data_IF_876023829735
#
_entry.id   IF_876023829735
#
_cell.length_a   1.000
_cell.length_b   1.000
_cell.length_c   1.000
_cell.angle_alpha   90.00
_cell.angle_beta   90.00
_cell.angle_gamma   90.00
#
_symmetry.space_group_name_H-M   'P 1'
#
loop_
_entity.id
_entity.type
_entity.pdbx_description
1 polymer ?
#
# COMPACT_ATOMS: atom_id res chain seq x y z
N UNK A 1 12.61 -14.44 -18.28
CA UNK A 1 12.59 -13.56 -17.28
C UNK A 1 11.12 -13.72 -16.45
N UNK A 2 11.51 -13.21 -14.84
CA UNK A 2 10.87 -14.00 -14.26
C UNK A 2 9.20 -12.92 -14.41
N UNK A 3 8.12 -13.21 -14.26
CA UNK A 3 6.85 -12.39 -14.06
C UNK A 3 6.70 -11.90 -12.53
N UNK A 4 6.77 -10.65 -12.50
CA UNK A 4 6.23 -9.98 -11.45
C UNK A 4 5.12 -10.37 -11.03
N UNK A 5 5.33 -10.29 -9.66
CA UNK A 5 3.89 -10.40 -8.95
C UNK A 5 3.03 -9.39 -8.34
N UNK A 6 2.07 -9.19 -8.30
CA UNK A 6 1.15 -8.08 -8.08
C UNK A 6 1.42 -7.88 -6.46
N UNK A 7 1.56 -6.89 -6.12
CA UNK A 7 1.65 -6.01 -5.09
C UNK A 7 1.27 -4.65 -4.52
N UNK A 8 0.72 -4.54 -3.38
CA UNK A 8 0.50 -3.23 -3.19
C UNK A 8 0.50 -2.80 -1.43
N UNK A 9 1.04 -1.45 -1.45
CA UNK A 9 1.30 -0.73 -0.34
C UNK A 9 0.58 0.61 -0.12
N UNK A 10 0.02 0.53 0.71
CA UNK A 10 -0.42 1.97 1.59
C UNK A 10 0.00 2.42 2.23
N UNK A 11 0.06 4.18 1.98
CA UNK A 11 0.54 4.73 3.05
C UNK A 11 -0.60 6.01 3.66
N UNK A 12 -0.75 5.63 4.82
CA UNK A 12 -1.17 6.20 5.57
C UNK A 12 -0.64 7.79 6.36
N UNK A 13 -1.32 9.05 6.16
CA UNK A 13 -1.32 10.21 6.14
C UNK A 13 -2.11 10.97 6.99
N UNK A 14 -1.22 11.34 7.98
CA UNK A 14 -1.58 11.83 9.37
C UNK A 14 -1.74 13.81 9.16
N UNK A 15 -2.26 14.25 9.09
CA UNK A 15 -2.97 15.90 8.81
C UNK A 15 -2.95 16.73 10.18
N UNK A 16 -2.76 16.09 11.29
CA UNK A 16 -3.54 16.79 12.80
C UNK A 16 -2.42 17.78 13.03
N UNK A 17 -1.19 17.92 12.56
CA UNK A 17 -0.04 18.85 12.79
C UNK A 17 0.50 20.19 11.64
N UNK A 18 1.45 20.69 11.82
CA UNK A 18 1.89 21.54 11.23
C UNK A 18 2.05 21.21 10.05
N UNK A 19 3.38 20.26 10.20
CA UNK A 19 3.55 18.88 8.73
C UNK A 19 3.16 17.66 9.04
N UNK A 20 2.13 17.81 7.53
CA UNK A 20 2.14 15.94 7.65
C UNK A 20 3.12 15.04 7.95
N UNK A 21 2.38 14.13 8.46
CA UNK A 21 3.43 12.60 8.57
C UNK A 21 2.84 11.31 7.93
N UNK A 22 3.75 10.54 7.42
CA UNK A 22 3.58 9.36 6.98
C UNK A 22 3.54 8.53 8.22
N UNK A 23 2.74 7.22 8.25
CA UNK A 23 3.27 5.71 8.93
C UNK A 23 4.21 5.04 8.25
N UNK A 24 5.54 4.68 8.82
CA UNK A 24 6.31 4.05 8.06
C UNK A 24 7.31 3.04 9.02
N UNK A 25 7.63 2.03 8.70
CA UNK A 25 8.18 1.01 9.39
C UNK A 25 9.67 0.65 9.19
N UNK A 26 10.49 -0.04 10.35
CA UNK A 26 11.42 -0.58 9.87
C UNK A 26 11.34 -2.31 9.91
N UNK A 27 12.05 -2.70 8.64
CA UNK A 27 11.68 -3.98 8.35
C UNK A 27 12.83 -4.65 9.73
N UNK A 28 12.29 -5.67 10.50
CA UNK A 28 13.00 -6.54 11.23
C UNK A 28 14.46 -7.31 10.99
N UNK A 29 15.79 -7.27 11.31
CA UNK A 29 16.81 -7.16 10.78
C UNK A 29 17.01 -8.95 10.31
N UNK A 30 16.07 -9.58 10.70
CA UNK A 30 15.93 -10.97 10.17
C UNK A 30 15.41 -10.91 8.56
N UNK A 31 14.59 -9.81 7.92
CA UNK A 31 13.82 -9.82 6.66
C UNK A 31 14.58 -10.74 5.99
N UNK A 32 14.48 -11.34 4.67
CA UNK A 32 15.02 -12.26 3.85
C UNK A 32 14.57 -11.20 2.67
N UNK A 33 14.42 -9.77 2.60
CA UNK A 33 14.03 -8.83 1.40
C UNK A 33 14.51 -7.76 2.26
N UNK A 34 15.55 -6.69 2.20
CA UNK A 34 16.28 -5.53 2.75
C UNK A 34 15.88 -5.16 3.89
N UNK A 35 16.14 -5.75 5.22
CA UNK A 35 16.43 -5.59 7.00
C UNK A 35 17.02 -4.34 7.51
N UNK A 36 16.34 -3.74 7.98
CA UNK A 36 17.20 -2.68 8.47
C UNK A 36 16.40 -0.91 7.94
N UNK A 37 15.66 -1.63 6.83
CA UNK A 37 15.49 -0.27 5.61
C UNK A 37 13.66 0.20 6.27
N UNK A 38 13.49 1.60 6.28
CA UNK A 38 12.55 2.23 6.45
C UNK A 38 11.43 1.59 4.62
N UNK A 39 10.50 1.67 5.51
CA UNK A 39 9.51 0.96 3.79
C UNK A 39 7.89 1.96 4.65
N UNK A 40 6.99 1.51 3.52
CA UNK A 40 5.22 1.51 3.72
C UNK A 40 5.06 0.31 3.94
N UNK A 41 3.78 0.11 4.98
CA UNK A 41 3.72 -1.47 4.96
C UNK A 41 2.76 -1.69 4.01
N UNK A 42 3.38 -3.68 3.27
CA UNK A 42 2.54 -3.51 2.18
C UNK A 42 3.27 -5.46 1.63
N UNK A 43 2.43 -5.87 0.86
CA UNK A 43 2.82 -6.69 0.18
C UNK A 43 2.39 -7.27 -0.99
N UNK A 44 2.32 -8.95 -1.14
CA UNK A 44 1.64 -9.22 -2.73
C UNK A 44 -0.02 -9.29 -1.68
N UNK A 45 -0.57 -9.25 -3.15
CA UNK A 45 -1.42 -9.99 -3.31
C UNK A 45 -1.73 -11.30 -2.99
N UNK A 46 -2.88 -11.49 -2.11
CA UNK A 46 -3.37 -13.27 -1.69
C UNK A 46 -4.36 -13.50 -2.32
N UNK A 47 -4.55 -14.67 -2.47
CA UNK A 47 -5.94 -15.15 -3.46
C UNK A 47 -6.87 -15.02 -2.46
N UNK A 48 -7.40 -14.73 -1.10
CA UNK A 48 -8.16 -14.09 -0.09
C UNK A 48 -8.65 -12.66 -0.79
N UNK A 49 -7.72 -11.79 -1.14
CA UNK A 49 -7.71 -10.12 -1.81
C UNK A 49 -9.03 -9.98 -2.82
N UNK A 50 -9.28 -11.61 -3.17
CA UNK A 50 -10.09 -11.30 -4.47
C UNK A 50 -11.34 -11.53 -4.19
N UNK A 51 -11.79 -12.38 -2.89
CA UNK A 51 -12.81 -12.46 -2.39
C UNK A 51 -13.10 -11.89 -1.36
N UNK A 52 -12.53 -10.58 -0.58
CA UNK A 52 -12.59 -10.86 0.87
C UNK A 52 -13.56 -9.67 0.48
N UNK A 53 -14.45 -9.98 1.66
CA UNK A 53 -15.97 -8.61 2.18
C UNK A 53 -14.60 -7.39 2.18
N UNK A 54 -16.19 -5.99 2.23
CA UNK A 54 -15.51 -4.47 2.29
C UNK A 54 -16.86 -4.32 2.65
N UNK A 55 -16.40 -2.81 3.32
CA UNK A 55 -17.79 -1.54 3.82
C UNK A 55 -17.76 -1.19 2.48
N UNK A 56 -16.43 -0.87 1.60
CA UNK A 56 -17.05 0.43 0.37
C UNK A 56 -16.28 -0.54 -0.76
N UNK A 57 -16.41 0.56 -1.86
CA UNK A 57 -15.42 -0.09 -2.51
C UNK A 57 -14.75 1.03 -3.19
N UNK A 58 -13.89 0.85 -4.00
CA UNK A 58 -13.02 1.75 -4.61
C UNK A 58 -13.84 2.68 -6.02
N UNK A 59 -13.24 4.28 -5.29
CA UNK A 59 -13.93 5.08 -6.40
C UNK A 59 -13.65 4.97 -8.01
N UNK A 60 -14.88 5.20 -8.64
CA UNK A 60 -14.42 4.65 -10.07
C UNK A 60 -13.03 5.37 -10.60
N UNK A 61 -12.50 6.56 -10.12
CA UNK A 61 -11.75 7.40 -10.86
C UNK A 61 -10.17 6.50 -9.88
N UNK A 62 -9.91 5.66 -9.14
CA UNK A 62 -8.98 5.06 -8.64
C UNK A 62 -9.01 3.96 -9.20
N UNK A 63 -10.27 3.19 -9.77
CA UNK A 63 -10.56 2.08 -10.33
C UNK A 63 -10.41 2.12 -11.69
N UNK A 64 -10.41 2.68 -12.40
CA UNK A 64 -9.99 3.48 -13.74
C UNK A 64 -8.11 3.84 -14.06
N UNK A 65 -7.49 4.56 -13.16
CA UNK A 65 -6.18 4.51 -12.96
C UNK A 65 -5.69 3.08 -12.47
N UNK A 66 -5.98 2.40 -12.06
CA UNK A 66 -5.39 0.78 -11.81
C UNK A 66 -5.46 -0.29 -12.93
N UNK A 67 -6.52 -0.06 -13.64
CA UNK A 67 -7.24 -0.91 -15.07
C UNK A 67 -6.13 -0.16 -16.19
N UNK A 68 -5.48 0.78 -16.31
CA UNK A 68 -4.77 1.44 -17.21
C UNK A 68 -3.91 0.54 -17.51
N UNK A 69 -3.36 0.59 -18.57
CA UNK A 69 -2.71 -0.75 -19.39
C UNK A 69 -2.79 -2.32 -18.45
N UNK A 70 -4.42 -2.79 -18.63
CA UNK A 70 -4.10 -4.01 -18.18
C UNK A 70 -3.83 -4.72 -18.88
N UNK A 71 -2.96 -5.77 -18.02
CA UNK A 71 -2.27 -7.05 -18.14
C UNK A 71 -2.68 -8.26 -17.64
N UNK A 72 -3.99 -8.40 -17.02
CA UNK A 72 -4.33 -9.04 -16.03
C UNK A 72 -5.82 -9.33 -16.94
N UNK A 73 -6.16 -10.50 -17.39
CA UNK A 73 -7.53 -11.32 -17.91
C UNK A 73 -8.45 -10.50 -17.01
N UNK A 74 -9.02 -10.24 -16.34
CA UNK A 74 -9.50 -9.33 -14.65
C UNK A 74 -9.08 -8.41 -14.13
N UNK A 75 -9.17 -7.14 -15.27
CA UNK A 75 -8.63 -5.86 -14.59
C UNK A 75 -9.68 -4.90 -13.51
N UNK A 76 -10.37 -5.07 -13.62
CA UNK A 76 -11.34 -4.70 -12.63
C UNK A 76 -11.25 -5.60 -11.60
N UNK A 77 -11.24 -6.80 -11.22
CA UNK A 77 -10.90 -8.16 -10.11
C UNK A 77 -9.55 -7.79 -9.17
N UNK A 78 -8.70 -7.91 -10.13
CA UNK A 78 -7.86 -7.22 -9.94
C UNK A 78 -7.58 -5.65 -8.98
N UNK A 79 -8.03 -4.71 -9.93
CA UNK A 79 -7.85 -3.72 -9.15
C UNK A 79 -8.53 -3.52 -7.44
N UNK A 80 -9.48 -4.14 -7.41
CA UNK A 80 -10.12 -4.32 -6.33
C UNK A 80 -9.53 -5.13 -4.79
N UNK A 81 -9.17 -6.18 -5.75
CA UNK A 81 -7.78 -6.90 -4.88
C UNK A 81 -6.58 -6.22 -4.11
N UNK A 82 -5.82 -5.55 -5.54
CA UNK A 82 -4.55 -4.41 -4.98
C UNK A 82 -5.24 -3.73 -3.55
N UNK A 83 -6.56 -2.96 -3.97
CA UNK A 83 -7.06 -1.93 -2.64
C UNK A 83 -6.94 -2.94 -1.10
N UNK A 84 -8.09 -3.89 -1.61
CA UNK A 84 -7.85 -5.15 -0.12
C UNK A 84 -6.55 -5.60 0.12
N UNK A 85 -5.29 -6.05 -0.93
CA UNK A 85 -4.20 -6.33 -0.44
C UNK A 85 -3.52 -5.14 0.69
N UNK A 86 -3.45 -3.95 -0.02
CA UNK A 86 -3.11 -2.91 0.60
C UNK A 86 -3.46 -2.30 1.69
N UNK A 87 -4.44 -2.69 2.22
CA UNK A 87 -5.40 -2.79 3.76
C UNK A 87 -4.94 -3.80 4.49
N UNK A 88 -5.40 -4.93 4.23
CA UNK A 88 -4.54 -6.20 4.38
C UNK A 88 -2.82 -6.07 5.17
N UNK A 89 -1.91 -5.53 4.62
CA UNK A 89 -0.96 -5.95 4.61
C UNK A 89 -0.76 -4.83 5.59
N UNK A 90 -1.79 -3.60 5.38
CA UNK A 90 -1.25 -3.09 6.40
C UNK A 90 -1.50 -3.25 7.69
N UNK A 91 -2.63 -3.96 7.68
CA UNK A 91 -2.94 -4.87 9.27
C UNK A 91 -2.42 -5.89 10.13
N UNK A 92 -1.57 -6.53 9.09
CA UNK A 92 -0.82 -7.29 9.40
C UNK A 92 0.28 -6.80 9.73
N UNK A 93 1.01 -6.07 9.38
CA UNK A 93 2.01 -5.40 9.53
C UNK A 93 2.19 -4.49 10.79
N UNK A 94 1.31 -3.45 11.10
CA UNK A 94 1.08 -2.36 11.58
C UNK A 94 -0.10 -2.31 13.42
N UNK A 95 -0.85 -3.40 12.95
CA UNK A 95 -2.18 -3.46 13.55
C UNK A 95 -3.08 -2.54 12.86
N UNK A 96 -2.89 -1.52 11.78
CA UNK A 96 -4.02 -0.64 11.91
C UNK A 96 -4.91 -0.49 11.01
N UNK A 97 -6.26 -0.25 11.32
CA UNK A 97 -7.40 -1.12 10.65
C UNK A 97 -7.99 0.36 9.90
N UNK A 98 -7.76 0.42 8.74
CA UNK A 98 -8.26 0.81 7.61
C UNK A 98 -9.95 0.32 7.15
N UNK A 99 -10.65 0.92 8.08
CA UNK A 99 -12.04 -0.39 8.09
C UNK A 99 -13.25 0.74 9.07
N UNK A 100 -14.60 0.21 8.57
CA UNK A 100 -15.34 0.20 8.87
C UNK A 100 -16.31 -0.81 10.08
N UNK A 101 -16.70 -0.14 11.19
CA UNK A 101 -17.22 -1.34 12.32
C UNK A 101 -18.63 -2.31 11.83
N UNK A 102 -18.20 -3.28 11.71
CA UNK A 102 -19.56 -4.43 10.91
C UNK A 102 -19.30 -5.14 12.84
N UNK A 103 -20.39 -6.35 12.70
CA UNK A 103 -20.34 -7.63 13.35
C UNK A 103 -19.43 -8.49 12.96
N UNK A 104 -18.64 -8.92 14.04
CA UNK A 104 -17.26 -9.87 13.69
C UNK A 104 -18.09 -11.11 12.41
N UNK A 105 -17.65 -11.80 11.60
CA UNK A 105 -18.06 -12.91 11.31
C UNK A 105 -16.74 -14.09 10.77
N UNK A 106 -17.11 -15.29 10.73
CA UNK A 106 -16.17 -16.52 10.21
C UNK A 106 -15.63 -16.00 9.14
N UNK A 107 -14.18 -16.13 9.07
CA UNK A 107 -13.30 -16.13 8.09
C UNK A 107 -12.24 -16.99 8.11
N UNK A 108 -11.76 -17.32 7.06
CA UNK A 108 -10.08 -18.30 6.95
C UNK A 108 -9.44 -17.62 5.78
N UNK A 109 -8.28 -18.03 5.91
CA UNK A 109 -7.22 -17.54 5.41
C UNK A 109 -6.46 -15.76 5.83
N UNK A 110 -5.41 -15.46 4.88
CA UNK A 110 -5.14 -13.89 5.51
C UNK A 110 -6.17 -12.97 6.21
N UNK A 111 -7.35 -13.11 5.84
CA UNK A 111 -8.20 -11.96 5.90
C UNK A 111 -9.14 -12.41 7.54
N UNK A 112 -8.83 -13.68 8.10
CA UNK A 112 -9.62 -14.05 9.57
C UNK A 112 -9.01 -13.00 10.88
N UNK A 113 -7.65 -12.63 11.18
CA UNK A 113 -7.75 -11.38 12.36
C UNK A 113 -7.88 -10.32 12.24
N UNK A 114 -8.14 -10.20 10.66
CA UNK A 114 -9.04 -9.00 10.16
C UNK A 114 -10.26 -8.78 10.73
N UNK A 115 -10.91 -9.81 10.25
CA UNK A 115 -12.19 -10.03 10.17
C UNK A 115 -12.92 -10.29 11.85
N UNK A 116 -12.25 -10.67 12.37
CA UNK A 116 -12.03 -10.89 13.92
C UNK A 116 -12.09 -9.79 15.00
N UNK A 117 -11.76 -8.67 13.90
CA UNK A 117 -11.50 -7.34 14.97
C UNK A 117 -13.09 -6.79 14.96
N UNK A 118 -14.36 -7.21 14.27
CA UNK A 118 -15.18 -6.43 14.13
C UNK A 118 -15.11 -5.50 12.80
N UNK A 119 -14.73 -5.18 12.14
CA UNK A 119 -14.47 -4.43 10.89
C UNK A 119 -14.46 -5.30 9.64
N UNK A 120 -15.19 -4.36 8.99
CA UNK A 120 -14.72 -4.51 7.24
C UNK A 120 -13.82 -3.30 6.80
N UNK A 121 -13.50 -4.20 5.89
CA UNK A 121 -12.16 -2.72 5.29
C UNK A 121 -12.72 -1.96 4.38
N UNK A 122 -12.34 -0.97 4.16
CA UNK A 122 -12.52 0.83 3.89
C UNK A 122 -11.78 0.73 2.32
N UNK A 123 -12.32 0.70 1.24
CA UNK A 123 -11.63 0.92 0.15
C UNK A 123 -11.96 2.24 -0.34
N UNK A 124 -13.13 3.11 -0.21
CA UNK A 124 -13.56 4.24 -0.54
C UNK A 124 -12.22 5.81 -0.30
N UNK A 125 -11.74 5.72 1.07
CA UNK A 125 -10.40 6.33 1.18
C UNK A 125 -9.39 6.28 0.42
N UNK A 126 -9.00 5.31 -0.80
CA UNK A 126 -8.02 5.01 -1.23
C UNK A 126 -7.57 5.51 -1.96
N UNK A 127 -6.48 6.64 -1.86
CA UNK A 127 -6.06 7.39 -3.25
C UNK A 127 -4.96 6.66 -3.90
N UNK A 128 -4.71 6.59 -5.25
CA UNK A 128 -3.96 6.37 -6.36
C UNK A 128 -2.58 6.95 -6.46
N UNK A 129 -1.55 6.32 -6.03
CA UNK A 129 -0.29 7.19 -5.94
C UNK A 129 0.36 7.07 -7.07
N UNK A 130 0.95 5.67 -7.14
CA UNK A 130 2.14 5.50 -8.24
C UNK A 130 2.13 3.78 -8.49
N UNK A 131 2.86 3.63 -9.59
CA UNK A 131 2.85 2.34 -10.21
C UNK A 131 4.34 1.97 -10.59
N UNK A 132 5.00 0.71 -10.04
CA UNK A 132 6.42 0.70 -9.76
C UNK A 132 6.60 -1.02 -10.50
N UNK A 133 7.34 -1.19 -11.25
CA UNK A 133 8.07 -2.97 -11.99
C UNK A 133 9.07 -2.65 -11.54
N UNK A 134 9.36 -3.68 -10.87
CA UNK A 134 10.82 -4.08 -10.36
C UNK A 134 11.81 -4.68 -11.88
N UNK A 135 13.02 -3.92 -11.61
CA UNK A 135 13.60 -3.86 -13.13
C UNK A 135 14.00 -5.84 -13.78
N UNK A 136 13.83 -6.24 -14.91
CA UNK A 136 14.20 -7.73 -14.66
C UNK A 136 15.29 -8.56 -14.25
N UNK A 137 16.29 -7.45 -13.70
CA UNK A 137 17.37 -8.25 -13.48
C UNK A 137 17.53 -8.87 -11.87
N UNK A 138 16.39 -8.50 -11.24
CA UNK A 138 16.17 -8.55 -10.10
C UNK A 138 15.50 -9.96 -9.95
N UNK A 139 15.71 -10.70 -8.94
CA UNK A 139 15.96 -12.10 -8.40
C UNK A 139 14.49 -12.17 -7.88
N UNK A 140 13.88 -10.88 -7.22
CA UNK A 140 12.59 -11.00 -7.10
C UNK A 140 11.83 -9.87 -7.77
N UNK A 141 10.75 -9.74 -7.94
CA UNK A 141 10.38 -8.79 -9.09
C UNK A 141 8.44 -8.31 -8.49
N UNK A 142 8.35 -7.36 -8.47
CA UNK A 142 7.06 -6.61 -8.48
C UNK A 142 6.57 -6.10 -9.27
N UNK A 143 4.88 -6.07 -9.31
CA UNK A 143 4.37 -4.79 -10.15
C UNK A 143 3.65 -4.08 -8.87
N UNK A 144 4.03 -3.06 -8.23
CA UNK A 144 3.57 -2.50 -7.08
C UNK A 144 3.08 -1.31 -7.50
N UNK A 145 1.72 -1.35 -6.62
CA UNK A 145 0.62 -0.34 -6.53
C UNK A 145 0.87 0.45 -5.71
N UNK A 146 1.11 2.04 -5.23
CA UNK A 146 0.72 2.95 -4.04
C UNK A 146 -0.39 3.48 -3.66
N UNK A 147 -0.87 3.10 -2.93
CA UNK A 147 -2.12 3.88 -2.78
C UNK A 147 -1.58 4.87 -1.40
N UNK A 148 -2.48 5.90 -1.14
CA UNK A 148 -2.65 6.42 0.12
C UNK A 148 -4.80 6.99 0.81
N UNK A 149 -4.34 6.62 2.05
CA UNK A 149 -5.07 7.26 2.69
C UNK A 149 -5.19 8.35 4.08
N UNK A 150 -6.09 8.79 4.33
CA UNK A 150 -6.29 9.83 5.66
C UNK A 150 -5.97 8.94 6.69
N UNK A 151 -5.34 9.07 8.10
CA UNK A 151 -5.32 9.03 9.41
C UNK A 151 -6.82 8.68 9.97
N UNK A 152 -7.26 9.45 9.64
CA UNK A 152 -8.84 9.69 9.70
C UNK A 152 -9.77 8.83 9.38
N UNK A 153 -9.51 8.36 8.65
CA UNK A 153 -10.44 6.72 7.75
C UNK A 153 -9.78 5.45 8.69
N UNK A 154 -8.60 5.86 9.83
CA UNK A 154 -8.74 4.45 10.37
C UNK A 154 -9.77 4.59 11.50
N UNK A 155 -10.27 3.03 11.78
CA UNK A 155 -10.92 3.00 12.86
C UNK A 155 -10.46 3.31 13.99
N UNK A 156 -9.14 3.64 14.33
CA UNK A 156 -8.52 3.99 15.80
C UNK A 156 -6.81 4.03 15.58
N UNK A 157 -6.25 5.08 16.28
CA UNK A 157 -4.77 5.24 15.68
C UNK A 157 -4.05 4.01 17.22
N UNK A 158 -5.05 3.23 17.63
CA UNK A 158 -4.39 2.12 18.47
C UNK A 158 -4.28 1.03 17.89
N UNK A 159 -3.04 0.48 18.04
CA UNK A 159 -2.53 -0.74 17.06
C UNK A 159 -3.07 -1.98 17.80
N UNK A 160 -3.79 -3.57 16.80
CA UNK A 160 -3.77 -4.35 17.15
C UNK A 160 -2.46 -5.51 17.39
N UNK A 161 -2.38 -6.64 17.52
CA UNK A 161 -1.58 -7.29 17.21
C UNK A 161 -0.76 -7.51 15.88
N UNK A 162 0.54 -6.89 15.75
CA UNK A 162 0.60 -7.59 14.21
C UNK A 162 1.54 -8.74 14.12
N UNK A 163 2.11 -8.74 12.97
CA UNK A 163 2.90 -9.95 12.51
C UNK A 163 4.14 -10.04 12.97
N UNK A 164 5.08 -8.77 13.54
CA UNK A 164 6.16 -8.61 13.90
C UNK A 164 7.51 -8.33 13.01
N UNK A 165 6.63 -8.40 11.96
CA UNK A 165 7.56 -7.83 10.72
C UNK A 165 8.27 -6.44 10.51
N UNK A 166 7.62 -5.52 11.20
CA UNK A 166 8.08 -4.30 11.31
C UNK A 166 9.06 -4.27 13.08
N UNK A 167 9.62 -4.26 13.20
CA UNK A 167 10.45 -4.46 14.57
C UNK A 167 10.00 -2.74 15.09
N UNK A 168 10.16 -1.76 14.18
CA UNK A 168 9.80 0.10 14.79
C UNK A 168 9.19 0.35 13.70
N UNK A 169 7.50 0.94 14.23
CA UNK A 169 6.81 1.26 13.41
C UNK A 169 6.36 3.13 14.29
N UNK A 170 6.77 4.28 13.59
CA UNK A 170 6.30 5.77 13.29
C UNK A 170 6.18 6.48 12.45
N UNK A 171 5.44 7.48 13.14
CA UNK A 171 4.85 8.64 12.52
C UNK A 171 6.45 9.56 12.03
N UNK A 172 6.32 9.92 10.50
CA UNK A 172 7.29 10.59 10.21
C UNK A 172 7.18 11.75 9.32
N UNK A 173 7.62 13.01 9.87
CA UNK A 173 7.41 13.94 8.44
C UNK A 173 8.28 13.48 7.16
N UNK A 174 8.10 14.45 6.28
CA UNK A 174 8.64 14.27 4.93
C UNK A 174 10.14 14.89 5.23
N UNK A 175 10.81 15.61 6.13
CA UNK A 175 11.94 15.75 6.79
C UNK A 175 12.59 14.67 6.90
N UNK A 176 12.50 14.20 7.97
CA UNK A 176 12.67 12.98 8.70
C UNK A 176 12.59 11.76 7.72
N UNK A 177 11.45 11.48 7.01
CA UNK A 177 11.38 10.31 5.94
C UNK A 177 12.25 10.02 4.98
N UNK A 178 12.70 11.62 4.85
CA UNK A 178 13.95 11.45 3.61
C UNK A 178 15.54 11.43 4.13
N UNK A 179 15.46 11.98 5.70
CA UNK A 179 16.72 11.23 6.08
C UNK A 179 16.68 9.66 6.49
N UNK A 180 15.81 8.83 6.36
CA UNK A 180 15.82 7.77 6.53
C UNK A 180 16.18 6.78 5.77
N UNK A 181 17.05 5.29 5.99
CA UNK A 181 17.52 4.60 5.22
C UNK A 181 16.12 4.20 4.36
N UNK A 182 16.33 4.76 3.44
CA UNK A 182 15.14 4.52 1.99
C UNK A 182 15.40 3.89 0.94
N UNK A 183 14.68 2.75 0.26
CA UNK A 183 14.85 2.49 -0.80
C UNK A 183 14.52 3.57 -2.52
N UNK A 184 14.82 3.83 -3.14
CA UNK A 184 15.16 4.70 -3.90
C UNK A 184 13.49 4.68 -4.51
N UNK A 185 13.21 3.36 -4.44
CA UNK A 185 11.32 3.56 -5.23
C UNK A 185 10.41 4.58 -3.68
N UNK A 186 10.45 3.92 -2.52
CA UNK A 186 10.43 4.53 -1.65
C UNK A 186 10.45 6.22 -1.14
N UNK A 187 11.64 6.75 -1.51
CA UNK A 187 11.98 8.02 -1.67
C UNK A 187 11.41 8.88 -2.71
N UNK A 188 11.07 8.28 -3.62
CA UNK A 188 10.25 8.76 -5.03
C UNK A 188 8.60 8.81 -4.40
N UNK A 189 8.32 8.05 -4.15
CA UNK A 189 6.66 7.62 -3.15
C UNK A 189 6.73 8.83 -2.63
N UNK A 190 7.65 8.91 -1.42
CA UNK A 190 7.54 10.41 -0.39
C UNK A 190 7.28 11.73 -1.07
N UNK A 191 8.00 11.68 -2.26
CA UNK A 191 7.89 12.95 -3.01
C UNK A 191 6.74 13.01 -3.90
N UNK A 192 6.56 12.23 -4.07
CA UNK A 192 5.41 12.07 -4.74
C UNK A 192 3.60 12.13 -4.00
N UNK A 193 3.77 11.67 -2.77
CA UNK A 193 2.68 11.85 -2.08
C UNK A 193 2.86 13.36 -1.27
N UNK A 194 3.90 14.24 -1.68
CA UNK A 194 4.17 15.62 -0.43
C UNK A 194 3.62 16.35 -2.27
N UNK A 195 3.60 16.28 -3.49
CA UNK A 195 3.10 16.64 -4.27
C UNK A 195 1.63 16.23 -4.19
N UNK A 196 1.25 15.47 -4.31
CA UNK A 196 0.07 14.85 -4.53
C UNK A 196 -0.97 15.55 -3.11
N UNK A 197 -0.16 15.47 -1.81
CA UNK A 197 -1.17 16.25 -1.07
C UNK A 197 -1.26 18.13 -1.02
N UNK A 198 -0.74 18.49 -2.26
CA UNK A 198 -0.83 19.76 -2.64
C UNK A 198 -2.20 19.95 -4.34
N UNK A 199 -1.54 18.97 -4.49
CA UNK A 199 -2.54 18.13 -6.04
C UNK A 199 -3.18 17.25 -5.90
N UNK A 200 -4.33 17.06 -5.75
CA UNK A 200 -4.87 15.51 -5.33
C UNK A 200 -5.00 14.93 -6.95
N UNK A 201 -5.33 16.00 -7.94
CA UNK A 201 -5.80 15.71 -9.07
C UNK A 201 -4.56 14.93 -9.97
N UNK A 202 -2.92 15.62 -9.64
CA UNK A 202 -1.91 15.32 -10.34
C UNK A 202 -2.25 13.76 -11.11
N UNK A 203 -1.83 14.07 -12.17
CA UNK A 203 -1.53 12.18 -12.71
C UNK A 203 -0.42 11.51 -11.94
N UNK A 204 -0.68 10.02 -11.76
CA UNK A 204 0.09 9.21 -11.14
C UNK A 204 1.06 8.52 -11.70
N UNK A 205 2.40 8.63 -11.77
CA UNK A 205 3.66 8.31 -12.39
C UNK A 205 3.71 6.52 -12.19
N UNK A 206 4.14 6.21 -13.56
CA UNK A 206 4.36 4.55 -13.36
C UNK A 206 5.64 4.41 -13.99
N UNK A 207 6.55 4.03 -13.35
CA UNK A 207 8.10 3.48 -13.29
C UNK A 207 7.67 2.01 -14.17
N UNK A 208 8.70 1.63 -15.21
CA UNK A 208 8.67 0.44 -15.89
C UNK A 208 10.15 -0.19 -15.81
N UNK A 209 10.80 -0.60 -16.67
CA UNK A 209 12.01 -0.60 -17.45
C UNK A 209 11.73 -1.45 -18.33
N UNK A 210 11.88 -0.61 -19.62
CA UNK A 210 11.65 -1.00 -21.18
C UNK A 210 12.96 -0.76 -21.89
N UNK A 211 12.77 -1.65 -23.31
CA UNK A 211 13.83 -1.56 -23.94
C UNK A 211 15.50 -1.15 -23.29
N UNK A 212 15.61 -1.69 -22.14
CA UNK A 212 17.28 -1.77 -21.86
C UNK A 212 17.39 -0.05 -20.82
N UNK A 213 16.38 0.34 -20.43
CA UNK A 213 16.00 1.87 -19.73
C UNK A 213 14.86 1.49 -18.76
N UNK A 214 15.08 2.52 -17.83
CA UNK A 214 14.02 3.23 -17.07
C UNK A 214 13.32 4.32 -17.69
N UNK A 215 11.57 3.98 -17.73
CA UNK A 215 10.86 4.50 -18.57
C UNK A 215 9.93 4.85 -17.32
N UNK A 216 9.64 6.49 -17.36
CA UNK A 216 8.56 7.06 -16.31
C UNK A 216 7.41 7.36 -17.19
N UNK A 217 5.95 6.95 -17.50
CA UNK A 217 5.04 7.29 -17.55
C UNK A 217 4.28 7.66 -17.22
N UNK A 218 2.61 8.43 -17.51
CA UNK A 218 2.09 8.74 -16.26
C UNK A 218 0.39 7.96 -16.49
N UNK A 219 -0.34 8.03 -15.74
CA UNK A 219 -1.94 7.58 -15.40
C UNK A 219 -2.49 8.37 -14.88
#
# INVERSE_FOLDING_TARGET
>A
MLRPRHAATLIIVRTDAAKPRLLMGRRAGGHAFMPDKWVFPGGRVDRGDYRAPSATELSPEVAARLTHEPRHPSPATLARALGLAAIRETFEETGLLLAKSAPSRPAAGAWRPFLAQGALPDLAPLAFVARAITPPYRTRRFDARFFMAPAEALLSLERQPDCGELDEIAWVDFDEAMALDLPNITRFVVAEIGQRLKDAGRPAPFMRFLNGGRKLTYV
#
